data_IF_140648404466
#
_entry.id   IF_140648404466
#
_cell.length_a   1.000
_cell.length_b   1.000
_cell.length_c   1.000
_cell.angle_alpha   90.00
_cell.angle_beta   90.00
_cell.angle_gamma   90.00
#
_symmetry.space_group_name_H-M   'P 1'
#
loop_
_entity.id
_entity.type
_entity.pdbx_description
1 polymer ?
#
# COMPACT_ATOMS: atom_id res chain seq x y z
N UNK A 1 33.39 -37.35 -11.87
CA UNK A 1 33.02 -37.72 -10.31
C UNK A 1 31.83 -37.34 -10.44
N UNK A 2 30.80 -38.32 -9.96
CA UNK A 2 29.31 -38.40 -9.39
C UNK A 2 29.64 -37.84 -8.11
N UNK A 3 29.18 -36.69 -8.00
CA UNK A 3 29.19 -36.68 -6.04
C UNK A 3 27.64 -37.77 -6.01
N UNK A 4 27.75 -38.89 -5.42
CA UNK A 4 26.96 -39.75 -4.32
C UNK A 4 26.48 -38.97 -3.45
N UNK A 5 24.97 -38.94 -4.02
CA UNK A 5 23.91 -38.03 -3.08
C UNK A 5 24.16 -39.21 -1.62
N UNK A 6 24.52 -38.09 -0.75
CA UNK A 6 24.58 -38.36 0.86
C UNK A 6 23.22 -38.96 1.11
N UNK A 7 22.27 -39.83 1.74
CA UNK A 7 21.39 -40.36 2.03
C UNK A 7 21.06 -38.99 3.31
N UNK A 8 19.72 -38.52 2.88
CA UNK A 8 19.84 -37.86 4.78
C UNK A 8 19.53 -39.05 6.21
N UNK A 9 19.99 -38.21 7.03
CA UNK A 9 20.05 -38.27 8.18
C UNK A 9 18.72 -38.35 9.12
N UNK A 10 17.74 -38.96 9.34
CA UNK A 10 16.34 -38.28 9.90
C UNK A 10 16.79 -38.26 11.51
N UNK A 11 17.20 -37.35 12.32
CA UNK A 11 17.08 -36.96 13.84
C UNK A 11 15.84 -37.05 14.58
N UNK A 12 14.71 -37.12 13.96
CA UNK A 12 13.32 -37.49 14.79
C UNK A 12 13.43 -38.71 15.09
N UNK A 13 13.21 -39.06 16.64
CA UNK A 13 13.25 -40.26 16.95
C UNK A 13 11.35 -40.22 17.65
N UNK A 14 11.00 -39.79 17.99
CA UNK A 14 9.14 -40.10 17.76
C UNK A 14 8.45 -39.16 17.77
N UNK A 15 6.94 -39.36 17.77
CA UNK A 15 5.85 -38.38 17.56
C UNK A 15 5.02 -38.87 18.56
N UNK A 16 5.13 -37.78 19.93
CA UNK A 16 3.95 -37.82 20.81
C UNK A 16 3.07 -36.57 21.16
N UNK A 17 2.28 -36.70 21.83
CA UNK A 17 1.42 -35.54 22.54
C UNK A 17 2.59 -35.32 23.83
N UNK A 18 3.10 -34.30 23.69
CA UNK A 18 4.07 -33.66 24.96
C UNK A 18 3.24 -32.94 25.61
N UNK A 19 2.86 -33.28 27.74
CA UNK A 19 2.52 -32.61 28.54
C UNK A 19 3.33 -31.37 28.27
N UNK A 20 2.30 -30.10 28.48
CA UNK A 20 3.10 -28.89 28.52
C UNK A 20 3.54 -28.38 29.41
N UNK A 21 3.45 -28.64 30.46
CA UNK A 21 4.03 -28.70 32.19
C UNK A 21 5.36 -29.25 32.33
N UNK A 22 5.65 -30.34 30.95
CA UNK A 22 7.46 -30.78 31.08
C UNK A 22 7.70 -30.38 30.34
N UNK A 23 7.14 -29.20 29.24
CA UNK A 23 8.54 -28.53 28.17
C UNK A 23 8.91 -27.27 28.67
N UNK A 24 10.40 -27.66 28.52
CA UNK A 24 11.20 -26.44 29.02
C UNK A 24 11.17 -25.49 27.85
N UNK A 25 11.05 -24.13 28.14
CA UNK A 25 11.48 -23.13 27.27
C UNK A 25 13.11 -23.28 26.69
N UNK A 26 13.27 -23.37 25.63
CA UNK A 26 14.82 -23.12 25.20
C UNK A 26 15.21 -21.43 26.01
N UNK A 27 16.40 -21.65 26.78
CA UNK A 27 16.99 -20.25 27.28
C UNK A 27 17.81 -19.23 26.29
N UNK A 28 18.05 -20.32 25.30
CA UNK A 28 18.56 -19.37 23.81
C UNK A 28 17.41 -19.07 22.94
N UNK A 29 16.60 -19.18 23.21
CA UNK A 29 15.45 -18.64 22.23
C UNK A 29 15.52 -17.21 22.33
N UNK A 30 15.66 -16.72 20.78
CA UNK A 30 16.05 -14.99 21.24
C UNK A 30 14.41 -14.23 20.29
N UNK A 31 13.56 -15.35 19.58
CA UNK A 31 12.65 -14.58 19.15
C UNK A 31 11.49 -14.42 20.20
N UNK A 32 11.08 -12.84 19.98
CA UNK A 32 9.97 -11.80 20.61
C UNK A 32 8.81 -11.92 19.70
N UNK A 33 7.60 -12.64 20.12
CA UNK A 33 6.29 -12.62 19.50
C UNK A 33 5.49 -11.63 19.71
N UNK A 34 5.29 -10.76 18.54
CA UNK A 34 4.39 -9.59 19.13
C UNK A 34 2.86 -9.93 18.99
N UNK A 35 1.99 -8.98 19.94
CA UNK A 35 0.08 -9.34 19.90
C UNK A 35 -0.04 -9.82 19.07
N UNK A 36 -0.07 -8.99 17.60
CA UNK A 36 -0.57 -8.87 16.36
C UNK A 36 -0.58 -10.77 15.96
N UNK A 37 1.05 -11.36 16.11
CA UNK A 37 1.05 -12.51 15.55
C UNK A 37 0.40 -13.69 16.45
N UNK A 38 0.37 -13.40 17.76
CA UNK A 38 -0.38 -14.21 19.09
C UNK A 38 -2.12 -14.43 18.38
N UNK A 39 -2.32 -13.20 17.96
CA UNK A 39 -4.27 -13.22 17.93
C UNK A 39 -4.48 -14.00 16.47
N UNK A 40 -3.35 -13.84 15.46
CA UNK A 40 -3.35 -14.57 14.04
C UNK A 40 -3.41 -15.83 14.66
N UNK A 41 -2.28 -16.33 15.21
CA UNK A 41 -2.38 -17.47 15.34
C UNK A 41 -3.91 -18.49 16.26
N UNK A 42 -3.75 -17.95 17.50
CA UNK A 42 -4.65 -17.93 17.70
C UNK A 42 -6.06 -18.15 16.98
N UNK A 43 -6.58 -17.22 16.05
CA UNK A 43 -7.17 -17.19 15.21
C UNK A 43 -7.52 -18.51 14.53
N UNK A 44 -6.24 -18.72 13.71
CA UNK A 44 -6.20 -19.87 12.45
C UNK A 44 -6.09 -21.29 13.30
N UNK A 45 -5.87 -21.54 14.51
CA UNK A 45 -6.07 -22.35 15.88
C UNK A 45 -7.40 -22.73 15.87
N UNK A 46 -7.88 -21.94 16.26
CA UNK A 46 -9.88 -21.59 16.48
C UNK A 46 -10.22 -22.29 14.95
N UNK A 47 -9.99 -21.74 14.00
CA UNK A 47 -10.71 -22.21 12.92
C UNK A 47 -10.21 -23.74 12.02
N UNK A 48 -8.71 -23.56 12.42
CA UNK A 48 -8.30 -24.94 11.81
C UNK A 48 -8.13 -26.01 12.48
N UNK A 49 -7.92 -25.77 13.39
CA UNK A 49 -7.12 -26.43 15.07
C UNK A 49 -5.61 -26.33 14.33
N UNK A 50 -4.54 -27.54 15.35
CA UNK A 50 -3.12 -27.60 15.65
C UNK A 50 -3.06 -28.26 14.19
N UNK A 51 -1.72 -27.83 13.09
CA UNK A 51 -1.20 -28.75 11.92
C UNK A 51 0.01 -28.56 12.03
N UNK A 52 0.29 -28.35 12.91
CA UNK A 52 2.24 -28.25 13.35
C UNK A 52 2.77 -28.66 14.55
N UNK A 53 3.40 -29.81 14.65
CA UNK A 53 3.80 -30.27 15.53
C UNK A 53 5.30 -29.11 16.48
N UNK A 54 5.06 -29.12 17.59
CA UNK A 54 6.22 -28.32 18.35
C UNK A 54 7.61 -29.32 18.12
N UNK A 55 8.79 -28.58 18.29
CA UNK A 55 10.03 -29.59 17.77
C UNK A 55 10.89 -29.84 19.58
N UNK A 56 10.89 -30.66 20.09
CA UNK A 56 11.75 -31.07 21.16
C UNK A 56 12.84 -32.22 21.24
N UNK A 57 13.92 -31.08 21.87
CA UNK A 57 15.00 -32.43 21.71
C UNK A 57 15.15 -33.43 23.09
N UNK A 58 15.48 -34.37 23.20
CA UNK A 58 15.34 -35.52 24.16
C UNK A 58 16.47 -35.62 24.65
N UNK A 59 17.50 -35.12 24.44
CA UNK A 59 19.36 -34.90 25.12
C UNK A 59 19.34 -33.51 26.33
N UNK A 60 18.36 -33.01 26.02
CA UNK A 60 18.45 -31.36 26.64
C UNK A 60 17.23 -31.12 27.59
N UNK A 61 15.82 -31.75 26.43
CA UNK A 61 14.22 -31.52 26.72
C UNK A 61 14.06 -30.13 26.51
N UNK A 62 14.67 -29.30 26.07
CA UNK A 62 14.53 -28.14 25.35
C UNK A 62 13.26 -28.35 24.45
N UNK A 63 12.61 -26.89 24.14
CA UNK A 63 12.10 -26.80 22.97
C UNK A 63 13.12 -26.35 21.64
N UNK A 64 12.70 -26.90 21.05
CA UNK A 64 13.62 -26.20 19.92
C UNK A 64 12.58 -25.39 18.39
N UNK A 65 11.42 -26.00 18.74
CA UNK A 65 10.85 -24.41 18.10
C UNK A 65 9.12 -25.27 18.26
N UNK A 66 8.49 -23.85 18.11
CA UNK A 66 7.07 -23.81 18.30
C UNK A 66 6.93 -23.08 19.87
N UNK A 67 7.61 -22.59 20.13
CA UNK A 67 7.47 -21.59 21.46
C UNK A 67 5.99 -20.99 21.80
N UNK A 68 5.76 -20.34 20.77
CA UNK A 68 4.53 -19.47 20.97
C UNK A 68 3.12 -20.57 20.80
N UNK A 69 3.65 -21.50 20.27
CA UNK A 69 2.09 -22.60 20.33
C UNK A 69 1.93 -23.45 21.75
N UNK A 70 3.21 -23.29 22.28
CA UNK A 70 3.08 -23.82 23.25
C UNK A 70 2.74 -22.75 24.90
N UNK A 71 3.60 -21.48 24.50
CA UNK A 71 3.19 -20.45 25.01
C UNK A 71 1.41 -20.23 25.42
N UNK A 72 0.96 -20.39 23.98
CA UNK A 72 -1.05 -20.40 23.67
C UNK A 72 -1.37 -21.43 24.23
N UNK A 73 -0.81 -23.07 24.60
CA UNK A 73 -1.40 -23.85 24.94
C UNK A 73 -1.83 -23.78 26.08
N UNK A 74 -0.51 -23.31 27.16
CA UNK A 74 -0.74 -23.54 28.37
C UNK A 74 -2.00 -22.19 28.64
N UNK A 75 -1.56 -21.01 27.83
CA UNK A 75 -2.64 -19.80 28.22
C UNK A 75 -4.28 -20.58 27.97
N UNK A 76 -4.32 -21.14 27.11
CA UNK A 76 -5.49 -21.71 27.00
C UNK A 76 -5.91 -23.29 27.57
N UNK A 77 -5.25 -23.05 28.53
CA UNK A 77 -5.65 -24.39 29.58
C UNK A 77 -4.94 -25.93 28.65
N UNK A 78 -4.49 -26.21 28.11
CA UNK A 78 -5.09 -27.27 27.32
C UNK A 78 -3.11 -28.55 27.66
N UNK A 79 -3.75 -29.43 27.97
CA UNK A 79 -2.77 -30.70 28.90
C UNK A 79 -1.50 -31.06 27.90
N UNK A 80 -1.32 -30.91 26.60
CA UNK A 80 -0.75 -31.76 25.61
C UNK A 80 -0.90 -30.72 24.28
N UNK A 81 0.59 -30.76 24.04
CA UNK A 81 0.53 -30.25 22.45
C UNK A 81 1.44 -31.54 21.32
N UNK A 82 1.00 -31.76 20.60
CA UNK A 82 2.05 -32.84 19.28
C UNK A 82 2.88 -32.02 19.16
N UNK A 83 4.11 -32.95 19.60
CA UNK A 83 5.31 -33.12 19.69
C UNK A 83 6.10 -33.90 18.88
N UNK A 84 7.23 -33.29 18.10
CA UNK A 84 8.45 -34.33 17.19
C UNK A 84 9.28 -34.01 18.29
N UNK A 85 9.80 -35.27 18.39
CA UNK A 85 10.93 -35.64 19.63
C UNK A 85 12.17 -35.85 18.66
N UNK A 86 13.46 -35.36 19.02
CA UNK A 86 14.82 -35.09 18.08
C UNK A 86 15.73 -35.54 19.08
N UNK A 87 16.74 -36.30 18.35
CA UNK A 87 18.02 -36.13 18.94
C UNK A 87 19.31 -35.28 18.81
N UNK A 88 19.91 -34.42 19.20
CA UNK A 88 20.27 -33.35 18.79
C UNK A 88 21.50 -33.43 19.76
N UNK A 89 22.51 -33.00 19.87
CA UNK A 89 23.78 -32.45 20.61
C UNK A 89 23.56 -31.10 20.62
N UNK A 90 23.98 -30.17 22.08
CA UNK A 90 23.95 -28.90 22.12
C UNK A 90 24.18 -27.70 20.76
N UNK A 91 24.86 -28.43 20.32
CA UNK A 91 25.55 -27.35 19.37
C UNK A 91 24.93 -27.83 18.57
N UNK A 92 24.14 -28.91 17.85
CA UNK A 92 23.00 -28.85 16.64
C UNK A 92 21.85 -28.11 16.91
N UNK A 93 21.51 -28.41 18.32
CA UNK A 93 20.64 -27.63 18.77
C UNK A 93 20.36 -26.25 18.65
N UNK A 94 21.24 -25.67 18.93
CA UNK A 94 21.79 -24.08 18.94
C UNK A 94 21.77 -23.65 17.04
N UNK A 95 22.46 -24.66 16.38
CA UNK A 95 22.32 -24.82 15.35
C UNK A 95 20.89 -24.60 14.15
N UNK A 96 19.93 -25.57 14.66
CA UNK A 96 18.72 -25.73 14.33
C UNK A 96 17.98 -24.40 14.94
N UNK A 97 18.10 -24.07 15.66
CA UNK A 97 17.59 -22.95 16.98
C UNK A 97 17.78 -21.20 15.93
N UNK A 98 18.98 -21.50 15.67
CA UNK A 98 19.43 -20.11 14.83
C UNK A 98 19.33 -19.94 13.58
N UNK A 99 18.84 -20.81 12.65
CA UNK A 99 18.78 -21.51 11.32
C UNK A 99 17.48 -21.84 10.55
N UNK A 100 16.69 -22.35 11.24
CA UNK A 100 14.94 -22.36 10.92
C UNK A 100 14.65 -21.56 10.20
N UNK A 101 14.56 -20.80 11.16
CA UNK A 101 13.09 -19.07 10.34
C UNK A 101 14.19 -18.57 9.65
N UNK A 102 15.35 -18.73 9.65
CA UNK A 102 16.02 -17.33 8.83
C UNK A 102 15.71 -18.18 6.94
N UNK A 103 16.21 -19.52 7.30
CA UNK A 103 16.23 -20.58 6.11
C UNK A 103 14.29 -20.01 5.43
N UNK A 104 13.70 -19.97 6.09
CA UNK A 104 12.77 -19.94 6.05
C UNK A 104 11.38 -18.84 5.26
N UNK A 105 12.49 -17.49 5.69
CA UNK A 105 12.16 -16.42 5.40
C UNK A 105 13.18 -16.12 4.23
N UNK A 106 14.16 -16.70 3.81
CA UNK A 106 15.07 -16.68 2.41
C UNK A 106 14.24 -17.28 0.96
N UNK A 107 13.07 -17.51 1.30
CA UNK A 107 12.07 -17.81 0.16
C UNK A 107 11.32 -16.92 -0.09
N UNK A 108 11.17 -17.00 -1.53
CA UNK A 108 10.78 -15.91 -2.06
C UNK A 108 9.50 -15.76 -2.79
N UNK A 109 8.24 -15.21 -2.33
CA UNK A 109 7.05 -15.24 -3.15
C UNK A 109 6.96 -14.83 -4.21
N UNK A 110 6.02 -15.93 -4.83
CA UNK A 110 5.63 -15.72 -6.20
C UNK A 110 4.22 -15.43 -5.76
N UNK A 111 4.40 -14.18 -6.16
CA UNK A 111 3.07 -13.53 -5.53
C UNK A 111 1.87 -13.85 -6.74
N UNK A 112 1.86 -14.24 -8.07
CA UNK A 112 0.87 -14.49 -8.55
C UNK A 112 -0.33 -15.78 -8.16
N UNK A 113 1.21 -16.87 -7.98
CA UNK A 113 0.48 -17.83 -6.91
C UNK A 113 -0.31 -17.82 -5.70
N UNK A 114 0.68 -16.98 -4.90
CA UNK A 114 -0.35 -15.83 -3.27
C UNK A 114 -1.52 -15.67 -3.57
N UNK A 115 -1.20 -14.84 -4.71
CA UNK A 115 -2.73 -14.13 -5.09
C UNK A 115 -4.21 -14.44 -5.48
N UNK A 116 -3.77 -16.04 -6.27
CA UNK A 116 -4.76 -17.29 -6.19
C UNK A 116 -4.89 -17.69 -5.12
N UNK A 117 -4.18 -18.56 -4.05
CA UNK A 117 -4.57 -18.81 -2.74
C UNK A 117 -5.42 -17.76 -2.13
N UNK A 118 -4.62 -16.37 -1.98
CA UNK A 118 -6.09 -15.43 -0.84
C UNK A 118 -6.82 -15.56 -1.34
N UNK A 119 -7.59 -15.31 -2.94
CA UNK A 119 -8.48 -15.43 -3.48
C UNK A 119 -10.05 -16.93 -3.02
N UNK A 120 -8.88 -17.82 -2.84
CA UNK A 120 -9.51 -19.20 -2.05
C UNK A 120 -9.92 -19.10 -0.49
N UNK A 121 -9.39 -18.74 -0.16
CA UNK A 121 -9.23 -18.82 1.45
C UNK A 121 -10.40 -17.46 1.57
N UNK A 122 -11.48 -18.08 2.86
CA UNK A 122 -12.10 -17.79 3.44
C UNK A 122 -12.65 -18.06 4.65
N UNK A 123 -12.56 -16.50 6.06
CA UNK A 123 -12.27 -16.49 7.33
C UNK A 123 -13.04 -15.02 7.93
N UNK A 124 -13.72 -15.29 8.57
CA UNK A 124 -14.52 -14.25 9.43
C UNK A 124 -13.84 -13.73 10.86
N UNK A 125 -12.55 -14.52 10.79
CA UNK A 125 -11.47 -13.97 12.05
C UNK A 125 -10.58 -12.44 11.73
N UNK A 126 -10.87 -11.68 12.49
CA UNK A 126 -10.23 -10.49 11.88
C UNK A 126 -8.76 -10.29 11.81
N UNK A 127 -8.46 -11.13 13.19
CA UNK A 127 -6.58 -11.40 13.27
C UNK A 127 -6.12 -11.96 12.09
N UNK A 128 -6.55 -13.31 11.85
CA UNK A 128 -6.60 -13.88 10.20
C UNK A 128 -6.53 -12.83 9.09
N UNK A 129 -7.35 -12.09 8.71
CA UNK A 129 -7.49 -11.13 7.81
C UNK A 129 -6.48 -9.62 7.66
N UNK A 130 -6.29 -9.70 9.08
CA UNK A 130 -5.34 -8.39 9.27
C UNK A 130 -3.56 -9.12 8.80
N UNK A 131 -3.24 -10.51 9.06
CA UNK A 131 -2.69 -11.28 8.82
C UNK A 131 -2.41 -11.15 7.46
N UNK A 132 -3.72 -11.81 6.31
CA UNK A 132 -3.62 -12.19 5.39
C UNK A 132 -3.35 -10.59 4.14
N UNK A 133 -3.94 -9.52 4.56
CA UNK A 133 -4.12 -8.44 4.27
C UNK A 133 -2.44 -8.09 4.31
N UNK A 134 -1.91 -8.13 5.18
CA UNK A 134 -0.23 -7.87 5.19
C UNK A 134 0.79 -8.73 4.38
N UNK A 135 0.36 -10.01 4.35
CA UNK A 135 1.09 -11.02 3.41
C UNK A 135 0.74 -10.32 2.03
N UNK A 136 0.14 -10.11 1.59
CA UNK A 136 -0.53 -10.12 0.24
C UNK A 136 -0.09 -8.56 0.11
N UNK A 137 -0.15 -7.73 0.95
CA UNK A 137 0.82 -5.94 1.27
C UNK A 137 2.52 -5.87 0.57
N UNK A 138 2.53 -6.61 1.66
CA UNK A 138 3.95 -7.20 1.00
C UNK A 138 4.66 -8.10 -0.05
N UNK A 139 3.72 -8.82 -0.26
CA UNK A 139 4.25 -9.45 -1.86
C UNK A 139 3.67 -8.61 -2.65
N UNK A 140 3.20 -7.71 -2.58
CA UNK A 140 2.61 -6.16 -3.40
C UNK A 140 1.58 -6.83 -4.45
N UNK A 141 0.72 -7.75 -3.46
CA UNK A 141 -0.57 -8.38 -4.21
C UNK A 141 -1.79 -7.22 -3.20
N UNK A 142 -2.57 -6.50 -3.92
CA UNK A 142 -3.38 -5.73 -3.13
C UNK A 142 -4.46 -6.67 -3.26
N UNK A 143 -5.08 -6.99 -2.13
CA UNK A 143 -6.83 -7.48 -1.58
C UNK A 143 -7.87 -6.89 -2.80
N UNK A 144 -8.35 -8.11 -3.28
CA UNK A 144 -9.58 -8.06 -3.81
C UNK A 144 -10.24 -6.50 -2.96
N UNK A 145 -10.38 -6.17 -3.45
CA UNK A 145 -11.68 -4.92 -2.86
C UNK A 145 -12.66 -5.63 -2.26
N UNK A 146 -12.92 -5.80 -0.90
CA UNK A 146 -14.10 -6.27 -0.01
C UNK A 146 -15.49 -5.26 -0.46
N UNK A 147 -16.08 -5.82 -1.36
CA UNK A 147 -17.43 -4.35 -1.75
C UNK A 147 -18.06 -5.48 -3.05
N UNK A 148 -19.14 -5.75 -2.79
CA UNK A 148 -20.09 -5.63 -3.67
C UNK A 148 -20.46 -4.49 -4.88
N UNK A 149 -19.29 -3.99 -5.06
CA UNK A 149 -19.89 -3.48 -6.06
C UNK A 149 -19.35 -3.51 -7.33
N UNK A 150 -19.77 -3.85 -8.46
CA UNK A 150 -19.61 -4.19 -9.64
C UNK A 150 -18.58 -3.82 -10.37
N UNK A 151 -17.89 -4.32 -10.99
CA UNK A 151 -16.84 -3.58 -11.27
C UNK A 151 -17.20 -2.90 -12.66
N UNK A 152 -18.38 -2.03 -12.68
CA UNK A 152 -18.65 -1.11 -13.61
C UNK A 152 -17.49 -0.81 -14.39
N UNK A 153 -16.68 -1.19 -15.49
CA UNK A 153 -15.80 -1.01 -16.21
C UNK A 153 -15.95 0.09 -17.07
N UNK A 154 -16.04 1.42 -16.13
CA UNK A 154 -15.86 2.91 -16.67
C UNK A 154 -15.22 2.90 -17.87
N UNK A 155 -16.26 2.71 -18.90
CA UNK A 155 -15.49 2.92 -20.37
C UNK A 155 -14.88 4.60 -20.48
N UNK A 156 -13.77 4.70 -20.94
CA UNK A 156 -12.82 6.14 -21.58
C UNK A 156 -14.24 7.08 -21.28
N UNK A 157 -14.25 7.99 -20.62
CA UNK A 157 -15.30 8.80 -20.93
C UNK A 157 -14.86 9.48 -22.17
N UNK A 158 -16.12 9.48 -22.90
CA UNK A 158 -15.94 10.22 -24.00
C UNK A 158 -16.11 11.90 -23.99
N UNK A 159 -15.76 12.95 -24.67
CA UNK A 159 -15.78 14.35 -24.72
C UNK A 159 -17.04 14.54 -24.16
N UNK A 160 -18.08 13.96 -25.41
CA UNK A 160 -19.43 14.34 -24.57
C UNK A 160 -20.35 14.13 -23.12
N UNK A 161 -19.91 12.85 -22.79
CA UNK A 161 -20.11 12.68 -21.52
C UNK A 161 -19.55 13.46 -20.47
N UNK A 162 -17.91 13.93 -20.49
CA UNK A 162 -17.46 14.85 -19.72
C UNK A 162 -18.53 16.41 -19.52
N UNK A 163 -19.10 16.69 -20.67
CA UNK A 163 -19.92 18.15 -20.88
C UNK A 163 -21.29 17.88 -20.27
N UNK A 164 -21.60 16.74 -20.21
CA UNK A 164 -23.19 15.91 -19.68
C UNK A 164 -22.74 15.89 -18.17
N UNK A 165 -21.84 15.87 -17.55
CA UNK A 165 -21.08 15.50 -16.03
C UNK A 165 -21.28 17.21 -15.74
N UNK A 166 -20.68 18.08 -16.68
CA UNK A 166 -20.24 19.14 -16.04
C UNK A 166 -21.86 19.89 -15.82
N UNK A 167 -22.53 19.92 -17.15
CA UNK A 167 -23.83 20.69 -17.55
C UNK A 167 -25.21 19.86 -15.74
N UNK A 168 -25.00 18.47 -15.57
CA UNK A 168 -25.66 17.79 -14.12
C UNK A 168 -24.83 18.62 -12.89
N UNK A 169 -23.70 18.67 -12.90
CA UNK A 169 -22.93 19.30 -11.55
C UNK A 169 -23.40 20.60 -11.31
N UNK A 170 -22.94 21.37 -12.42
CA UNK A 170 -22.95 22.77 -12.76
C UNK A 170 -21.45 23.68 -12.13
N UNK A 171 -20.57 22.24 -12.48
CA UNK A 171 -19.29 23.12 -12.13
C UNK A 171 -19.02 24.00 -12.76
N UNK A 172 -17.92 25.02 -12.18
CA UNK A 172 -17.48 26.01 -12.12
C UNK A 172 -16.14 26.69 -11.61
N UNK A 173 -15.11 27.31 -12.31
CA UNK A 173 -13.76 27.46 -11.59
C UNK A 173 -14.04 28.53 -10.56
N UNK A 174 -13.63 28.52 -9.43
CA UNK A 174 -13.57 29.15 -7.94
C UNK A 174 -14.92 28.51 -7.30
N UNK A 175 -15.35 27.18 -7.57
CA UNK A 175 -16.47 26.82 -6.91
C UNK A 175 -15.50 25.73 -5.58
N UNK A 176 -16.20 25.82 -4.49
CA UNK A 176 -15.58 24.68 -3.37
C UNK A 176 -16.51 23.64 -3.13
N UNK A 177 -16.12 22.33 -3.29
CA UNK A 177 -16.92 20.97 -3.20
C UNK A 177 -16.95 20.50 -1.79
N UNK A 178 -17.60 20.26 -0.79
CA UNK A 178 -18.06 19.12 -0.05
C UNK A 178 -18.73 17.62 -0.12
N UNK A 179 -17.76 16.69 -0.09
CA UNK A 179 -18.20 15.01 0.16
C UNK A 179 -18.07 14.45 1.24
N UNK A 180 -19.02 14.36 2.05
CA UNK A 180 -19.00 14.13 3.68
C UNK A 180 -17.95 14.83 4.27
N UNK A 181 -16.34 14.23 4.52
CA UNK A 181 -15.45 15.12 4.96
C UNK A 181 -14.30 15.73 4.40
N UNK A 182 -14.00 15.02 2.88
CA UNK A 182 -13.71 15.58 1.65
C UNK A 182 -14.12 17.28 0.79
N UNK A 183 -12.87 17.80 0.57
CA UNK A 183 -13.17 18.78 0.25
C UNK A 183 -12.53 18.92 -1.19
N UNK A 184 -12.95 20.08 -2.60
CA UNK A 184 -12.71 19.38 -3.61
C UNK A 184 -12.92 20.99 -4.08
N UNK A 185 -11.73 21.73 -4.76
CA UNK A 185 -11.99 22.70 -5.14
C UNK A 185 -11.46 23.43 -7.00
N UNK A 186 -12.77 23.82 -7.69
CA UNK A 186 -12.10 23.99 -9.13
C UNK A 186 -11.42 25.11 -8.87
N UNK A 187 -10.20 24.86 -8.90
CA UNK A 187 -8.81 26.13 -8.31
C UNK A 187 -7.67 25.88 -9.36
N UNK A 188 -6.81 26.84 -9.11
CA UNK A 188 -5.38 27.22 -9.64
C UNK A 188 -4.45 26.43 -8.57
N UNK A 189 -3.66 25.61 -8.66
CA UNK A 189 -3.32 25.28 -7.29
C UNK A 189 -1.58 25.74 -7.39
N UNK A 190 -1.20 26.61 -8.94
CA UNK A 190 -0.22 28.09 -8.62
C UNK A 190 -0.58 28.97 -7.64
N UNK A 191 -1.72 29.01 -7.76
CA UNK A 191 -2.46 30.20 -6.85
C UNK A 191 -2.48 29.76 -4.85
N UNK A 192 -1.30 30.24 -4.02
CA UNK A 192 -1.55 30.17 -2.74
C UNK A 192 -2.78 30.28 -1.99
N UNK A 193 -3.69 31.64 -3.00
CA UNK A 193 -4.73 32.16 -2.20
C UNK A 193 -5.97 31.03 -2.14
N UNK A 194 -6.27 30.20 -3.39
CA UNK A 194 -6.82 28.91 -3.72
C UNK A 194 -6.44 27.70 -2.95
N UNK A 195 -5.11 27.87 -2.48
CA UNK A 195 -4.85 26.63 -2.05
C UNK A 195 -5.27 26.91 -0.25
N UNK A 196 -5.12 28.24 0.22
CA UNK A 196 -5.84 28.70 1.37
C UNK A 196 -7.41 28.35 1.70
N UNK A 197 -8.07 28.92 0.35
CA UNK A 197 -9.19 28.65 0.72
C UNK A 197 -9.84 27.16 0.49
N UNK A 198 -9.36 26.42 -0.51
CA UNK A 198 -9.49 25.04 0.18
C UNK A 198 -8.91 24.12 1.19
N UNK A 199 -8.20 24.58 2.04
CA UNK A 199 -7.58 24.22 3.73
C UNK A 199 -8.87 24.73 4.50
N UNK A 200 -9.65 25.58 4.25
CA UNK A 200 -10.75 25.89 4.72
C UNK A 200 -10.04 26.33 6.38
N UNK A 201 -9.55 26.95 7.05
CA UNK A 201 -8.75 26.92 8.07
C UNK A 201 -7.43 26.06 8.57
N UNK A 202 -7.32 25.18 8.22
CA UNK A 202 -5.76 24.48 8.05
C UNK A 202 -4.69 24.76 7.95
N UNK A 203 -3.94 24.76 9.25
CA UNK A 203 -2.73 25.50 8.99
C UNK A 203 -1.63 24.61 8.31
N UNK A 204 -1.74 23.63 8.30
CA UNK A 204 -0.86 22.59 7.70
C UNK A 204 -1.64 21.11 7.19
N UNK A 205 -1.40 20.81 5.97
CA UNK A 205 -2.00 19.07 5.79
C UNK A 205 -1.00 18.76 6.07
N UNK A 206 -1.43 16.87 6.43
CA UNK A 206 -0.85 16.06 7.05
C UNK A 206 0.34 15.78 6.21
N UNK A 207 -0.24 15.25 4.92
CA UNK A 207 0.41 14.82 3.73
C UNK A 207 0.05 15.37 2.42
N UNK A 208 0.68 16.30 1.75
CA UNK A 208 0.72 16.19 0.20
C UNK A 208 1.17 14.96 -0.88
N UNK A 209 0.18 14.58 -1.29
CA UNK A 209 0.33 12.82 -2.11
C UNK A 209 -0.22 13.63 -2.96
N UNK A 210 0.71 13.94 -4.50
CA UNK A 210 0.62 13.96 -5.88
C UNK A 210 1.06 13.14 -6.75
N UNK A 211 0.32 13.89 -8.09
CA UNK A 211 1.00 12.73 -9.37
C UNK A 211 0.70 14.68 -10.57
N UNK A 212 1.73 15.11 -10.15
CA UNK A 212 2.05 16.27 -11.58
C UNK A 212 1.69 15.94 -12.87
N UNK A 213 1.45 16.80 -13.54
CA UNK A 213 1.68 16.43 -15.51
C UNK A 213 3.08 16.34 -15.33
N UNK A 214 3.29 15.72 -16.69
CA UNK A 214 4.32 14.77 -17.03
C UNK A 214 5.06 15.77 -18.05
N UNK A 215 4.16 16.68 -18.74
CA UNK A 215 4.90 17.65 -19.96
C UNK A 215 5.29 16.72 -21.34
N UNK A 216 4.09 16.18 -21.40
CA UNK A 216 4.57 14.97 -22.39
C UNK A 216 4.61 15.54 -23.65
N UNK A 217 4.12 17.17 -24.17
CA UNK A 217 4.22 17.42 -25.58
C UNK A 217 3.45 16.98 -26.20
N UNK A 218 3.02 17.68 -27.63
CA UNK A 218 2.32 17.15 -28.56
C UNK A 218 2.83 15.65 -29.18
N UNK A 219 2.75 14.58 -28.20
CA UNK A 219 2.88 13.43 -29.50
C UNK A 219 2.06 13.06 -30.25
N UNK A 220 2.17 12.79 -31.33
CA UNK A 220 1.05 12.46 -32.43
C UNK A 220 0.25 11.10 -32.52
N UNK A 221 0.47 10.92 -31.47
CA UNK A 221 -0.71 9.79 -30.53
C UNK A 221 -1.54 10.16 -29.99
N UNK A 222 -1.72 11.09 -29.30
CA UNK A 222 -2.89 11.70 -28.27
C UNK A 222 -3.32 12.92 -29.28
N UNK A 223 -4.54 11.81 -29.98
CA UNK A 223 -5.52 12.39 -30.85
C UNK A 223 -6.87 13.42 -30.34
N UNK A 224 -6.90 13.17 -28.40
CA UNK A 224 -8.15 13.90 -27.97
C UNK A 224 -7.90 15.09 -27.29
N UNK A 225 -8.30 15.90 -27.26
CA UNK A 225 -8.52 17.40 -27.24
C UNK A 225 -8.03 17.61 -25.73
N UNK A 226 -6.92 17.48 -25.34
CA UNK A 226 -6.25 18.75 -24.55
C UNK A 226 -5.99 20.27 -25.20
N UNK A 227 -7.17 21.44 -25.78
CA UNK A 227 -6.37 22.17 -26.34
C UNK A 227 -6.43 23.51 -25.36
N UNK A 228 -6.57 23.07 -24.03
CA UNK A 228 -6.23 24.33 -22.98
C UNK A 228 -5.27 24.40 -22.44
N UNK A 229 -4.56 23.51 -22.17
CA UNK A 229 -3.04 23.37 -21.38
C UNK A 229 -2.05 23.05 -22.26
N UNK A 230 -1.02 23.61 -22.55
CA UNK A 230 -0.14 23.77 -23.02
C UNK A 230 1.27 22.53 -22.65
N UNK A 231 1.24 21.87 -22.86
CA UNK A 231 2.42 20.29 -21.73
C UNK A 231 3.36 20.62 -22.08
N UNK A 232 3.93 21.71 -22.53
CA UNK A 232 5.19 21.76 -22.74
C UNK A 232 6.12 21.39 -21.22
N UNK A 233 8.19 21.27 -21.80
CA UNK A 233 8.56 21.15 -20.86
C UNK A 233 8.95 22.40 -19.73
N UNK A 234 8.67 23.05 -20.71
CA UNK A 234 8.66 24.87 -20.14
C UNK A 234 7.55 25.34 -19.23
N UNK A 235 6.36 25.02 -19.43
CA UNK A 235 5.12 25.07 -18.63
C UNK A 235 5.34 23.97 -17.68
N UNK A 236 5.88 23.09 -17.93
CA UNK A 236 6.10 21.71 -16.33
C UNK A 236 6.94 22.69 -15.71
N UNK A 237 7.92 23.02 -16.12
CA UNK A 237 8.58 23.70 -15.34
C UNK A 237 8.11 24.67 -14.26
N UNK A 238 7.77 25.51 -15.20
CA UNK A 238 7.16 26.69 -14.45
C UNK A 238 5.76 26.45 -13.42
N UNK A 239 5.35 25.37 -13.83
CA UNK A 239 3.84 25.02 -12.96
C UNK A 239 4.95 24.34 -11.44
N UNK A 240 5.61 23.36 -11.97
CA UNK A 240 6.73 22.92 -10.43
C UNK A 240 6.88 24.27 -9.96
N UNK A 241 7.82 24.89 -10.23
CA UNK A 241 8.36 26.25 -9.58
C UNK A 241 7.08 26.66 -8.37
N UNK A 242 6.17 26.94 -9.46
CA UNK A 242 5.15 28.05 -8.44
C UNK A 242 4.40 26.65 -7.43
N UNK A 243 3.51 25.86 -7.71
CA UNK A 243 3.01 24.56 -6.88
C UNK A 243 3.94 24.16 -5.67
N UNK A 244 5.07 23.49 -6.26
CA UNK A 244 5.97 22.09 -5.40
C UNK A 244 6.22 23.56 -3.91
N UNK A 245 6.61 24.57 -4.10
CA UNK A 245 7.32 25.41 -2.64
C UNK A 245 5.77 25.54 -1.83
N UNK A 246 4.49 25.95 -2.60
CA UNK A 246 2.88 26.15 -1.67
C UNK A 246 2.74 24.69 -0.67
N UNK A 247 3.52 23.13 -1.73
CA UNK A 247 2.55 22.00 -1.33
C UNK A 247 3.81 21.92 0.06
N UNK A 248 5.08 22.23 -0.31
CA UNK A 248 6.23 22.24 1.23
C UNK A 248 5.66 22.89 2.34
N UNK A 249 5.06 23.93 1.99
CA UNK A 249 5.06 25.25 2.92
C UNK A 249 3.54 24.33 3.77
N UNK A 250 2.62 24.12 2.88
CA UNK A 250 1.21 23.54 3.22
C UNK A 250 0.79 21.93 3.99
N UNK A 251 1.60 21.19 3.74
CA UNK A 251 2.12 20.05 4.12
C UNK A 251 3.09 19.56 5.21
N UNK A 252 3.30 18.34 6.14
CA UNK A 252 4.15 18.44 6.68
C UNK A 252 5.10 17.50 5.88
N UNK A 253 4.42 16.59 5.21
CA UNK A 253 5.63 15.66 4.44
C UNK A 253 4.63 15.97 2.91
N UNK A 254 5.40 15.96 2.05
CA UNK A 254 4.89 15.99 0.54
C UNK A 254 6.44 14.89 -0.11
N UNK A 255 4.70 14.05 -0.85
CA UNK A 255 5.55 12.65 -1.54
C UNK A 255 4.87 13.11 -3.12
N UNK A 256 5.72 12.62 -4.20
CA UNK A 256 4.87 13.08 -5.43
C UNK A 256 5.76 11.62 -6.51
N UNK A 257 5.04 11.30 -7.57
CA UNK A 257 5.22 10.59 -8.49
C UNK A 257 5.71 11.64 -9.88
N UNK A 258 7.53 11.65 -9.82
CA UNK A 258 7.33 12.42 -11.16
C UNK A 258 7.69 11.91 -12.39
N UNK A 259 7.61 10.32 -12.63
CA UNK A 259 8.58 9.71 -13.63
C UNK A 259 10.14 9.99 -13.98
N UNK A 260 10.74 8.86 -14.80
CA UNK A 260 11.89 8.78 -14.24
C UNK A 260 12.57 9.86 -15.23
N UNK A 261 12.31 11.20 -16.24
CA UNK A 261 12.76 11.96 -16.57
C UNK A 261 12.47 13.13 -16.35
N UNK A 262 11.50 13.52 -15.24
CA UNK A 262 11.24 14.61 -14.86
C UNK A 262 11.49 14.75 -13.59
N UNK A 263 12.08 13.70 -12.55
CA UNK A 263 12.78 13.79 -11.23
C UNK A 263 13.73 14.88 -10.95
N UNK A 264 14.25 15.30 -11.96
CA UNK A 264 15.72 16.27 -12.18
C UNK A 264 14.99 17.72 -12.57
N UNK A 265 13.87 17.68 -12.29
CA UNK A 265 13.00 19.21 -12.52
C UNK A 265 13.14 19.42 -10.83
N UNK A 266 12.65 18.47 -9.56
CA UNK A 266 12.33 19.03 -8.34
C UNK A 266 13.67 19.13 -7.82
N UNK A 267 13.92 19.74 -6.70
CA UNK A 267 14.94 19.84 -5.59
C UNK A 267 15.41 18.35 -5.01
N UNK A 268 16.17 18.38 -4.47
CA UNK A 268 17.09 16.65 -4.07
C UNK A 268 15.81 16.64 -3.06
N UNK A 269 15.21 15.26 -3.73
CA UNK A 269 14.51 14.62 -2.43
C UNK A 269 15.22 14.33 -0.93
N UNK A 270 14.52 13.99 0.00
CA UNK A 270 14.51 13.55 1.73
C UNK A 270 15.06 12.12 1.61
N UNK A 271 14.26 11.33 0.79
CA UNK A 271 13.88 10.32 0.13
C UNK A 271 13.66 9.94 -1.02
N UNK A 272 13.91 8.92 -1.96
CA UNK A 272 13.54 7.88 -2.78
C UNK A 272 12.48 7.09 -2.69
N UNK A 273 11.65 6.16 -2.67
CA UNK A 273 10.91 5.24 -2.90
C UNK A 273 10.46 4.48 -4.49
N UNK A 274 10.71 3.34 -4.44
CA UNK A 274 10.51 3.13 -5.85
C UNK A 274 9.14 2.49 -6.31
N UNK A 275 8.15 2.73 -7.54
CA UNK A 275 7.37 1.94 -7.82
C UNK A 275 7.65 0.97 -9.52
N UNK A 276 7.28 -0.36 -8.89
CA UNK A 276 7.91 -1.40 -10.17
C UNK A 276 6.90 -1.64 -10.83
N UNK A 277 6.68 -1.50 -11.94
CA UNK A 277 5.58 -1.71 -13.06
C UNK A 277 5.92 -2.66 -14.03
N UNK A 278 6.40 -4.15 -13.62
CA UNK A 278 6.99 -5.04 -14.83
C UNK A 278 6.30 -5.05 -16.14
N UNK A 279 4.92 -4.57 -16.71
CA UNK A 279 4.39 -4.18 -17.88
C UNK A 279 5.13 -3.24 -18.41
N UNK A 280 6.04 -2.36 -17.58
CA UNK A 280 5.83 -1.11 -17.96
C UNK A 280 5.10 -0.31 -17.80
N UNK A 281 6.16 1.46 -17.81
CA UNK A 281 5.06 2.50 -17.80
C UNK A 281 5.34 3.23 -18.82
N UNK A 282 6.16 2.95 -19.90
CA UNK A 282 6.35 3.29 -21.32
C UNK A 282 7.97 3.64 -21.95
N UNK A 283 8.07 3.84 -23.08
CA UNK A 283 9.82 3.47 -23.35
C UNK A 283 10.26 4.77 -23.02
N UNK A 284 11.02 4.49 -22.80
CA UNK A 284 13.09 5.88 -22.73
C UNK A 284 13.62 5.30 -23.80
N UNK A 285 14.94 6.27 -23.76
CA UNK A 285 15.81 6.47 -24.35
C UNK A 285 16.77 4.95 -24.22
N UNK A 286 16.68 4.63 -23.09
CA UNK A 286 17.26 2.86 -22.65
C UNK A 286 16.75 1.48 -22.89
N UNK A 287 15.14 1.38 -23.13
CA UNK A 287 14.15 0.28 -23.07
C UNK A 287 12.97 1.20 -22.50
N UNK A 288 12.30 -0.17 -22.01
CA UNK A 288 10.83 -0.03 -21.18
C UNK A 288 11.20 0.34 -19.81
N UNK A 289 10.62 1.67 -19.11
CA UNK A 289 10.62 1.79 -17.82
C UNK A 289 9.55 1.11 -17.18
N UNK A 290 10.38 0.30 -16.45
CA UNK A 290 9.59 -0.42 -15.21
C UNK A 290 9.80 -0.08 -13.86
N UNK A 291 9.85 0.82 -13.60
CA UNK A 291 9.52 1.34 -12.52
C UNK A 291 9.67 2.92 -12.51
N UNK A 292 8.55 3.69 -11.28
CA UNK A 292 8.82 5.23 -11.43
C UNK A 292 9.60 5.68 -9.85
N UNK A 293 10.80 6.64 -9.87
CA UNK A 293 10.82 6.59 -8.30
C UNK A 293 8.96 7.85 -7.85
N UNK A 294 9.32 7.59 -6.75
CA UNK A 294 8.53 8.72 -5.39
C UNK A 294 9.72 9.44 -5.10
N UNK A 295 9.41 10.37 -5.25
CA UNK A 295 9.78 11.76 -4.48
C UNK A 295 9.30 12.13 -3.19
N UNK A 296 10.27 12.14 -2.13
CA UNK A 296 9.57 12.24 -0.74
C UNK A 296 10.68 13.07 -0.25
N UNK A 297 9.77 14.36 0.57
CA UNK A 297 10.39 15.44 1.18
C UNK A 297 9.87 15.58 2.91
N UNK A 298 10.49 16.02 3.79
CA UNK A 298 10.12 16.07 4.81
C UNK A 298 10.69 14.64 5.51
N UNK A 299 10.04 14.71 7.01
CA UNK A 299 10.38 13.31 8.30
C UNK A 299 9.10 12.34 7.30
N UNK A 300 10.09 10.88 7.70
CA UNK A 300 9.52 9.28 7.35
C UNK A 300 8.03 9.99 8.75
N UNK A 301 6.75 9.80 8.06
CA UNK A 301 5.92 9.72 8.94
C UNK A 301 5.71 8.41 10.14
N UNK A 302 5.87 7.55 9.75
CA UNK A 302 5.67 6.38 10.75
C UNK A 302 7.33 6.35 11.41
N UNK A 303 8.47 6.39 10.73
CA UNK A 303 9.45 6.44 11.95
C UNK A 303 9.16 7.79 12.80
N UNK A 304 8.88 8.83 12.36
CA UNK A 304 8.22 9.94 13.56
C UNK A 304 7.37 9.29 14.12
N UNK A 305 6.41 8.93 13.84
CA UNK A 305 5.53 8.09 14.99
C UNK A 305 6.02 7.15 15.95
N UNK A 306 7.18 6.88 15.97
CA UNK A 306 7.90 5.67 16.58
C UNK A 306 7.95 3.80 15.81
N UNK A 307 6.96 3.76 15.04
CA UNK A 307 5.82 2.24 13.69
C UNK A 307 7.31 1.92 13.39
N UNK A 308 8.48 2.78 13.22
CA UNK A 308 9.37 1.13 12.70
C UNK A 308 9.86 1.58 11.08
N UNK A 309 10.62 0.84 10.58
CA UNK A 309 10.98 0.90 9.18
C UNK A 309 9.95 0.37 8.53
N UNK A 310 9.30 1.12 7.46
CA UNK A 310 8.80 -0.11 6.70
C UNK A 310 9.60 -0.04 5.06
N UNK A 311 8.77 -0.80 4.34
CA UNK A 311 9.36 -0.47 2.91
C UNK A 311 9.12 0.76 2.13
N UNK A 312 10.36 1.08 1.48
CA UNK A 312 10.30 1.81 0.17
C UNK A 312 10.11 1.93 -0.81
N UNK A 313 10.21 0.38 -1.18
CA UNK A 313 9.27 -0.08 -2.67
C UNK A 313 8.02 -0.75 -2.52
N UNK A 314 7.36 -1.01 -3.59
CA UNK A 314 6.25 -1.70 -4.53
C UNK A 314 6.79 -2.19 -6.00
N UNK A 315 6.21 -3.05 -5.72
CA UNK A 315 5.64 -4.44 -6.70
C UNK A 315 4.08 -4.07 -7.20
N UNK A 316 4.04 -3.43 -7.95
CA UNK A 316 2.29 -3.36 -8.59
C UNK A 316 2.20 -3.55 -10.57
N UNK A 317 1.23 -4.57 -10.41
CA UNK A 317 1.24 -5.11 -12.19
C UNK A 317 -0.48 -4.01 -12.43
N UNK A 318 -1.13 -4.13 -11.57
CA UNK A 318 -2.41 -3.57 -12.45
C UNK A 318 -2.27 -2.24 -13.25
N UNK A 319 -3.31 -2.34 -14.57
CA UNK A 319 -3.43 -1.59 -15.13
C UNK A 319 -4.25 -0.11 -14.63
N UNK A 320 -4.13 0.54 -14.60
CA UNK A 320 -5.24 1.73 -13.81
C UNK A 320 -6.37 1.69 -14.87
N UNK A 321 -7.21 2.28 -14.53
CA UNK A 321 -8.84 2.39 -14.81
C UNK A 321 -8.41 3.22 -15.99
N UNK A 322 -9.03 2.79 -16.97
CA UNK A 322 -9.57 3.56 -18.38
C UNK A 322 -10.37 4.64 -18.28
N UNK A 323 -10.47 5.85 -17.09
CA UNK A 323 -11.19 7.01 -17.15
C UNK A 323 -11.38 7.77 -18.29
N UNK A 324 -10.67 8.10 -19.32
CA UNK A 324 -10.60 8.62 -19.87
C UNK A 324 -9.72 10.10 -19.83
N UNK A 325 -8.90 9.77 -18.46
CA UNK A 325 -7.96 10.72 -18.34
C UNK A 325 -6.48 9.71 -18.65
N UNK A 326 -5.36 10.58 -19.65
CA UNK A 326 -4.18 9.89 -20.15
C UNK A 326 -3.31 9.23 -19.24
N UNK A 327 -2.91 9.39 -18.19
CA UNK A 327 -2.56 9.39 -16.88
C UNK A 327 -2.85 8.70 -15.54
N UNK A 328 -4.06 8.30 -15.10
CA UNK A 328 -4.68 7.46 -14.21
C UNK A 328 -3.67 6.82 -13.33
N UNK A 329 -3.30 7.05 -12.16
CA UNK A 329 -2.31 5.85 -11.06
C UNK A 329 -3.73 5.02 -10.54
N UNK A 330 -2.85 3.53 -10.81
CA UNK A 330 -4.06 2.43 -9.99
C UNK A 330 -4.23 2.68 -8.88
N UNK A 331 -5.38 2.38 -8.49
CA UNK A 331 -5.81 3.10 -6.97
C UNK A 331 -5.35 2.24 -6.06
N UNK A 332 -5.55 0.86 -6.14
CA UNK A 332 -4.01 0.42 -5.05
C UNK A 332 -3.18 0.77 -4.95
N UNK A 333 -2.13 1.13 -6.16
CA UNK A 333 -0.64 1.19 -5.82
C UNK A 333 -0.99 3.01 -4.85
N UNK A 334 -2.18 3.70 -5.21
CA UNK A 334 -2.11 5.04 -4.72
C UNK A 334 -2.60 4.77 -3.13
N UNK A 335 -3.70 4.13 -2.76
CA UNK A 335 -3.84 3.52 -1.71
C UNK A 335 -2.82 2.92 -0.84
N UNK A 336 -1.82 2.31 -1.38
CA UNK A 336 -0.40 1.87 -0.62
C UNK A 336 0.24 3.07 -0.34
N UNK A 337 0.43 3.72 -1.19
CA UNK A 337 1.58 4.77 -0.62
C UNK A 337 0.88 5.64 0.36
N UNK A 338 -0.58 6.06 0.32
CA UNK A 338 -1.34 6.58 0.99
C UNK A 338 -1.41 6.37 1.98
N UNK A 339 -1.39 4.73 2.97
CA UNK A 339 -0.88 4.06 4.08
C UNK A 339 0.59 3.95 4.46
N UNK A 340 1.55 4.25 3.38
CA UNK A 340 2.66 4.00 3.55
C UNK A 340 3.45 5.17 4.50
N UNK A 341 2.42 6.77 4.25
CA UNK A 341 2.38 7.96 4.63
C UNK A 341 1.83 8.39 5.70
N UNK A 342 0.58 8.26 5.62
CA UNK A 342 -0.48 8.77 6.34
C UNK A 342 -1.27 7.38 7.34
N UNK A 343 -1.76 8.13 8.67
CA UNK A 343 -3.10 7.58 9.25
C UNK A 343 -4.16 7.65 8.88
N UNK A 344 -5.46 6.88 8.99
CA UNK A 344 -6.45 7.20 9.36
C UNK A 344 -7.18 8.68 9.92
N UNK A 345 -8.07 9.15 9.21
CA UNK A 345 -8.22 10.51 9.98
C UNK A 345 -7.22 11.87 9.12
N UNK A 346 -5.97 11.59 8.93
CA UNK A 346 -5.03 12.23 8.39
C UNK A 346 -5.78 12.97 7.33
N UNK A 347 -5.28 14.21 6.75
CA UNK A 347 -5.60 15.20 5.36
C UNK A 347 -4.76 14.92 4.76
N UNK A 348 -4.76 14.67 3.40
CA UNK A 348 -4.17 14.33 2.47
C UNK A 348 -4.46 15.90 1.19
N UNK A 349 -3.42 16.19 0.96
CA UNK A 349 -3.54 17.48 -0.07
C UNK A 349 -2.85 16.90 -1.11
N UNK A 350 -3.92 16.82 -2.44
CA UNK A 350 -3.79 16.91 -3.72
C UNK A 350 -3.83 18.49 -4.76
N UNK A 351 -2.95 18.34 -5.28
CA UNK A 351 -2.97 19.85 -5.91
C UNK A 351 -3.46 19.53 -7.37
N UNK A 352 -3.00 18.35 -7.94
CA UNK A 352 -3.53 17.73 -9.25
C UNK A 352 -4.09 16.60 -9.11
N UNK A 353 -5.82 17.03 -8.87
CA UNK A 353 -6.09 15.94 -8.26
C UNK A 353 -6.65 14.95 -9.49
N UNK A 354 -7.25 15.36 -10.90
CA UNK A 354 -7.16 14.88 -12.25
C UNK A 354 -8.94 14.41 -11.96
N UNK A 355 -8.84 12.98 -12.41
CA UNK A 355 -10.17 12.21 -12.49
C UNK A 355 -10.19 11.86 -10.58
N UNK A 356 -9.96 12.15 -9.61
CA UNK A 356 -10.26 12.08 -8.25
C UNK A 356 -9.82 10.36 -7.97
N UNK A 357 -8.97 10.18 -7.95
CA UNK A 357 -7.93 8.85 -7.43
C UNK A 357 -7.96 8.79 -6.29
N UNK A 358 -7.03 9.87 -5.97
CA UNK A 358 -6.84 10.44 -4.34
C UNK A 358 -8.50 10.71 -3.74
N UNK A 359 -9.31 11.19 -3.94
CA UNK A 359 -10.21 11.52 -3.51
C UNK A 359 -11.08 10.47 -3.10
N UNK A 360 -11.02 8.94 -3.87
CA UNK A 360 -11.73 7.78 -3.93
C UNK A 360 -10.56 7.02 -2.71
N UNK A 361 -9.45 6.88 -3.23
CA UNK A 361 -8.42 6.74 -2.12
C UNK A 361 -8.43 6.67 -0.94
N UNK A 362 -8.74 7.95 -0.59
CA UNK A 362 -8.80 8.69 0.58
C UNK A 362 -10.20 8.35 1.51
N UNK A 363 -11.32 8.21 0.24
CA UNK A 363 -12.60 7.62 1.31
C UNK A 363 -12.50 6.12 1.76
N UNK A 364 -12.07 5.44 0.47
CA UNK A 364 -12.13 4.10 1.34
C UNK A 364 -10.93 3.88 2.09
N UNK A 365 -9.77 4.49 2.43
CA UNK A 365 -9.05 4.14 3.19
C UNK A 365 -9.12 5.18 4.43
N UNK A 366 -10.17 5.84 4.84
CA UNK A 366 -10.57 6.67 6.17
C UNK A 366 -9.80 8.04 6.06
N UNK A 367 -8.81 8.44 4.61
CA UNK A 367 -8.19 9.78 5.10
C UNK A 367 -9.22 10.90 4.74
N UNK A 368 -8.71 11.70 4.58
CA UNK A 368 -9.24 13.18 4.67
C UNK A 368 -8.71 13.84 2.80
N UNK A 369 -9.20 13.95 1.82
CA UNK A 369 -9.19 14.18 0.66
C UNK A 369 -9.25 15.59 0.39
N UNK A 370 -8.24 16.47 0.27
CA UNK A 370 -8.23 18.25 0.20
C UNK A 370 -7.50 18.35 -1.52
N UNK A 371 -8.59 18.21 -2.19
CA UNK A 371 -7.92 18.34 -3.56
C UNK A 371 -8.15 19.28 -4.28
N UNK A 372 -7.43 19.60 -5.57
CA UNK A 372 -7.39 20.45 -6.28
C UNK A 372 -6.91 19.90 -8.10
N UNK A 373 -8.36 20.98 -8.24
CA UNK A 373 -8.28 20.87 -10.24
C UNK A 373 -9.25 21.56 -10.74
N UNK A 374 -8.18 22.41 -11.83
CA UNK A 374 -8.16 23.26 -12.85
C UNK A 374 -9.24 23.00 -13.84
N UNK A 375 -9.51 22.29 -13.93
CA UNK A 375 -10.91 21.81 -15.78
C UNK A 375 -12.16 21.45 -14.65
N UNK A 376 -12.87 22.73 -15.08
CA UNK A 376 -14.06 22.25 -14.28
C UNK A 376 -15.14 20.60 -14.52
N UNK A 377 -15.04 20.22 -15.80
CA UNK A 377 -14.93 18.93 -16.59
C UNK A 377 -14.62 17.40 -15.39
N UNK A 378 -13.44 17.63 -15.20
CA UNK A 378 -13.09 16.89 -14.27
C UNK A 378 -13.32 17.02 -12.93
N UNK A 379 -13.46 17.98 -12.33
CA UNK A 379 -14.04 18.65 -11.30
C UNK A 379 -15.64 17.71 -10.99
N UNK A 380 -16.34 17.77 -12.14
CA UNK A 380 -17.55 16.70 -12.73
C UNK A 380 -17.10 15.54 -12.03
N UNK A 381 -16.17 14.89 -12.68
CA UNK A 381 -15.79 13.50 -12.97
C UNK A 381 -15.88 12.87 -11.31
N UNK A 382 -14.85 14.17 -11.11
CA UNK A 382 -14.59 13.91 -9.17
C UNK A 382 -15.88 13.50 -8.55
N UNK A 383 -16.69 14.72 -8.40
CA UNK A 383 -18.13 14.55 -7.79
C UNK A 383 -18.97 13.43 -8.00
N UNK A 384 -19.09 12.60 -9.77
CA UNK A 384 -19.68 11.48 -9.80
C UNK A 384 -18.82 10.28 -9.46
N UNK A 385 -17.65 10.32 -9.00
CA UNK A 385 -17.01 9.36 -8.32
C UNK A 385 -17.18 8.84 -7.01
N UNK A 386 -17.46 10.47 -6.33
CA UNK A 386 -17.75 10.61 -4.64
C UNK A 386 -18.69 9.83 -4.64
N UNK A 387 -19.89 10.40 -5.45
CA UNK A 387 -21.20 10.06 -5.04
C UNK A 387 -21.48 8.46 -5.14
N UNK A 388 -20.41 7.84 -6.32
CA UNK A 388 -20.52 6.39 -6.68
C UNK A 388 -20.23 6.07 -4.99
N UNK A 389 -19.26 6.09 -4.19
CA UNK A 389 -18.87 5.54 -2.96
C UNK A 389 -19.65 6.17 -2.04
N UNK A 390 -20.96 6.40 -2.15
CA UNK A 390 -21.73 6.54 -1.59
C UNK A 390 -22.21 7.73 -0.48
N UNK A 391 -21.02 9.19 -1.05
CA UNK A 391 -21.48 10.42 -0.65
C UNK A 391 -22.09 11.42 -1.20
N UNK A 392 -22.81 12.68 -0.45
CA UNK A 392 -23.77 13.75 -1.49
C UNK A 392 -22.70 14.83 -1.36
N UNK A 393 -22.26 14.62 -2.56
CA UNK A 393 -21.14 16.20 -2.98
C UNK A 393 -22.15 17.45 -3.15
N UNK A 394 -21.89 18.51 -2.31
CA UNK A 394 -22.59 19.59 -2.27
C UNK A 394 -21.56 20.82 -2.26
N UNK A 395 -22.19 22.06 -3.03
CA UNK A 395 -21.36 23.16 -3.06
C UNK A 395 -20.89 23.95 -1.63
N UNK A 396 -19.98 24.28 -1.26
CA UNK A 396 -19.80 24.97 -0.24
C UNK A 396 -20.37 26.55 -0.36
N UNK A 397 -21.10 26.93 0.49
CA UNK A 397 -21.99 28.31 0.63
C UNK A 397 -20.97 29.44 0.87
#
# INVERSE_FOLDING_TARGET
MSKQAEKWNSRIIRYENARVDQITANPKNFRIHPQHQRDALDGVIREVGVVQNVIINERTGNLVDGHLRVDMAIANGEETVPATIVDLSESEEALILSTIDPLSALATTDANKLDELLRDVRTNDQSIQELLTDLAENAGILPPETGDGANEELEPVEDDKLDELQKKWGTEFGQIWVAGKHRVMCGDSTNEEHVRLLAGGIEKFDVCQTDPPYGLGDTKSNKNNYETHNDSVENLKNIIDKTFPIAEKMAKVTVLTSGTKNQWLYKPPTWTMAWFCPAGTGVGAWGFCCWQPILCYGKDPKLAKGMGSHPDAIVHTETSEKLGHPCNKPIGFWSWLMKRVSEEGESIYDPFLGSGTTAVACERNGRICYGMEIDPKYVAVILERLKGEGLEPRIEQ
#
